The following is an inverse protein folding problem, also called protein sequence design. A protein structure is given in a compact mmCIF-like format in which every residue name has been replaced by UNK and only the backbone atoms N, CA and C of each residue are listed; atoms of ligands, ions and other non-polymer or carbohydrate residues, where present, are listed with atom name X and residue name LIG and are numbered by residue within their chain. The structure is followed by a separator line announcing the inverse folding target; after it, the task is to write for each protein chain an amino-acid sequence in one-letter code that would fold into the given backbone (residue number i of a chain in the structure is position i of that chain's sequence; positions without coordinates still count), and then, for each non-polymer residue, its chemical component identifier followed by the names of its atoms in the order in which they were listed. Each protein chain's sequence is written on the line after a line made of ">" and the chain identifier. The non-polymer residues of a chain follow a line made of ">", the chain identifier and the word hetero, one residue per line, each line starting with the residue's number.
data_IF_734870484251
#
_entry.id   IF_734870484251
#
_cell.length_a   1.000
_cell.length_b   1.000
_cell.length_c   1.000
_cell.angle_alpha   90.00
_cell.angle_beta   90.00
_cell.angle_gamma   90.00
#
_symmetry.space_group_name_H-M   'P 1'
#
loop_
_entity.id
_entity.type
_entity.pdbx_description
1 polymer ?
#
# COMPACT_ATOMS: atom_id res chain seq x y z
N UNK A 1 -7.18 -2.36 14.56
CA UNK A 1 -6.32 -1.47 13.51
C UNK A 1 -5.02 0.20 14.04
N UNK A 2 -4.25 -0.14 13.45
CA UNK A 2 -3.25 0.79 13.37
C UNK A 2 -3.33 1.93 12.54
N UNK A 3 -3.50 3.21 12.88
CA UNK A 3 -3.79 4.40 12.22
C UNK A 3 -1.92 4.69 11.74
N UNK A 4 -1.74 5.74 10.50
CA UNK A 4 -0.29 6.01 10.06
C UNK A 4 -1.16 7.33 9.39
N UNK A 5 -0.08 8.36 9.31
CA UNK A 5 -0.49 9.78 8.46
C UNK A 5 0.31 10.03 7.51
N UNK A 6 0.16 9.72 6.03
CA UNK A 6 0.72 9.93 5.07
C UNK A 6 0.93 10.76 4.35
N UNK A 7 1.70 11.56 4.04
CA UNK A 7 1.84 12.86 3.32
C UNK A 7 1.96 12.48 1.53
N UNK A 8 1.09 12.78 0.69
CA UNK A 8 1.43 13.06 -0.63
C UNK A 8 2.97 13.66 -1.06
N UNK A 9 3.73 12.87 -2.10
CA UNK A 9 4.70 13.96 -2.50
C UNK A 9 4.75 14.92 -3.05
N UNK A 10 5.90 15.77 -3.15
CA UNK A 10 5.49 16.98 -4.30
C UNK A 10 4.65 16.99 -5.38
N UNK A 11 4.21 15.94 -6.13
CA UNK A 11 3.29 15.82 -7.43
C UNK A 11 1.52 15.38 -6.87
N UNK A 12 1.95 15.43 -5.64
CA UNK A 12 0.13 15.16 -4.93
C UNK A 12 0.30 13.39 -4.93
N UNK A 13 1.33 12.78 -5.15
CA UNK A 13 0.98 10.92 -5.13
C UNK A 13 1.54 10.68 -4.30
N UNK A 14 0.78 9.70 -3.78
CA UNK A 14 1.23 8.44 -2.75
C UNK A 14 1.54 7.49 -3.63
N UNK A 15 3.07 6.91 -3.12
CA UNK A 15 3.51 5.81 -3.60
C UNK A 15 3.36 4.42 -2.29
N UNK A 16 2.64 3.33 -2.48
CA UNK A 16 2.57 2.08 -1.34
C UNK A 16 3.10 1.24 -2.07
N UNK A 17 4.10 0.47 -1.60
CA UNK A 17 5.15 -0.71 -1.92
C UNK A 17 5.18 -1.46 -0.93
N UNK A 18 4.24 -3.10 -1.78
CA UNK A 18 4.25 -3.77 -1.11
C UNK A 18 5.12 -5.01 -1.70
N UNK A 19 5.85 -5.79 -0.58
CA UNK A 19 6.67 -7.04 -0.78
C UNK A 19 6.02 -7.82 -0.77
N UNK A 20 6.13 -9.11 -1.29
CA UNK A 20 5.76 -10.32 -0.94
C UNK A 20 6.46 -11.47 -0.72
N UNK A 21 6.67 -12.07 0.49
CA UNK A 21 7.68 -13.14 0.76
C UNK A 21 7.43 -14.23 -0.10
N UNK A 22 6.37 -14.56 -0.62
CA UNK A 22 6.19 -15.64 -1.89
C UNK A 22 6.92 -15.27 -3.41
N UNK A 23 7.90 -15.29 -3.84
CA UNK A 23 8.55 -14.82 -5.26
C UNK A 23 8.10 -15.89 -6.25
N UNK A 24 7.33 -17.44 -6.17
CA UNK A 24 6.88 -17.67 -7.08
C UNK A 24 5.55 -17.66 -7.21
N UNK A 25 4.79 -17.15 -6.09
CA UNK A 25 2.85 -16.59 -6.83
C UNK A 25 3.00 -15.81 -7.61
N UNK A 26 1.73 -15.77 -8.33
CA UNK A 26 1.60 -15.21 -9.06
C UNK A 26 0.83 -13.52 -8.41
N UNK A 27 1.27 -12.45 -9.37
CA UNK A 27 0.81 -11.34 -9.27
C UNK A 27 -0.06 -11.07 -8.56
N UNK A 28 -0.85 -10.01 -7.39
CA UNK A 28 -1.95 -10.03 -7.05
C UNK A 28 -2.42 -9.12 -8.06
N UNK A 29 -3.95 -8.95 -7.76
CA UNK A 29 -5.11 -8.26 -8.04
C UNK A 29 -5.31 -7.34 -7.75
N UNK A 30 -4.58 -5.85 -8.12
CA UNK A 30 -5.02 -4.27 -7.11
C UNK A 30 -5.82 -3.72 -7.80
N UNK A 31 -7.07 -3.62 -7.01
CA UNK A 31 -8.06 -2.70 -7.33
C UNK A 31 -8.40 -1.35 -6.40
N UNK A 32 -8.34 0.07 -6.96
CA UNK A 32 -8.78 0.92 -6.18
C UNK A 32 -10.31 1.36 -5.91
N UNK A 33 -10.54 1.89 -4.83
CA UNK A 33 -12.22 2.33 -4.44
C UNK A 33 -11.85 3.85 -3.63
N UNK A 34 -13.19 4.45 -4.38
CA UNK A 34 -13.61 5.66 -3.91
C UNK A 34 -15.07 5.50 -2.83
N UNK A 35 -14.80 6.31 -1.23
CA UNK A 35 -16.21 6.30 -1.15
C UNK A 35 -16.45 7.96 -0.57
N UNK A 36 -17.06 8.21 0.42
CA UNK A 36 -17.54 9.77 0.62
C UNK A 36 -16.00 10.63 1.08
N UNK A 37 -15.35 10.14 2.03
CA UNK A 37 -14.64 10.98 1.88
C UNK A 37 -13.05 9.87 2.73
N UNK A 38 -13.02 9.35 2.04
CA UNK A 38 -12.02 7.69 2.02
C UNK A 38 -11.80 7.50 0.47
N UNK A 39 -10.82 7.27 0.50
CA UNK A 39 -10.69 6.03 -1.05
C UNK A 39 -9.26 4.62 -0.29
N UNK A 40 -9.23 3.92 -0.92
CA UNK A 40 -8.19 2.63 -0.53
C UNK A 40 -7.71 1.59 -1.86
N UNK A 41 -7.17 1.05 -1.65
CA UNK A 41 -6.82 -0.47 -2.69
C UNK A 41 -6.81 -1.40 -1.89
N UNK A 42 -7.36 -2.21 -2.96
CA UNK A 42 -7.87 -3.94 -2.66
C UNK A 42 -6.63 -4.72 -3.66
N UNK A 43 -5.63 -5.60 -2.80
CA UNK A 43 -5.11 -6.73 -3.29
C UNK A 43 -5.92 -7.59 -3.13
N UNK A 44 -5.84 -8.88 -4.02
CA UNK A 44 -6.80 -10.15 -4.05
C UNK A 44 -5.90 -11.05 -4.76
N UNK A 45 -5.86 -12.32 -4.29
CA UNK A 45 -4.83 -13.45 -5.14
C UNK A 45 -3.72 -13.62 -4.13
N UNK A 46 -3.94 -13.11 -2.51
CA UNK A 46 -2.90 -13.64 -1.99
C UNK A 46 -4.02 -14.72 -1.10
N UNK A 47 -2.38 -15.77 -0.49
CA UNK A 47 -2.81 -16.66 0.19
C UNK A 47 -3.66 -16.38 1.40
N UNK A 48 -4.45 -16.73 2.45
CA UNK A 48 -5.01 -16.91 3.64
C UNK A 48 -3.88 -16.66 4.54
N UNK A 49 -3.20 -15.72 5.30
CA UNK A 49 -2.49 -15.51 6.19
C UNK A 49 -1.24 -14.84 5.71
N UNK A 50 -1.04 -14.88 4.15
CA UNK A 50 -0.16 -14.44 4.03
C UNK A 50 0.71 -12.81 4.24
N UNK A 51 1.66 -12.79 5.15
CA UNK A 51 2.15 -11.99 4.92
C UNK A 51 3.12 -10.78 4.27
N UNK A 52 2.85 -9.81 4.10
CA UNK A 52 3.50 -8.17 3.21
C UNK A 52 3.88 -7.13 3.84
N UNK A 53 5.17 -6.96 3.80
CA UNK A 53 5.63 -6.05 3.93
C UNK A 53 5.32 -4.73 3.23
N UNK A 54 4.92 -3.79 4.15
CA UNK A 54 4.17 -2.60 3.38
C UNK A 54 5.76 -1.35 3.81
N UNK A 55 6.43 -0.81 2.51
CA UNK A 55 6.77 0.31 2.30
C UNK A 55 6.37 1.64 2.19
N UNK A 56 6.46 2.21 3.17
CA UNK A 56 5.92 3.79 3.03
C UNK A 56 7.44 4.61 2.90
N UNK A 57 7.47 5.55 2.28
CA UNK A 57 8.53 6.66 1.73
C UNK A 57 7.37 7.96 2.32
N UNK A 58 8.03 8.22 3.48
CA UNK A 58 7.18 9.45 4.48
C UNK A 58 8.43 10.83 3.84
N UNK A 59 8.41 11.13 2.52
CA UNK A 59 9.47 11.98 2.32
C UNK A 59 9.67 13.64 3.05
N UNK A 60 9.29 13.56 4.28
CA UNK A 60 9.75 14.36 5.10
C UNK A 60 10.76 13.65 6.15
N UNK A 61 12.32 13.93 5.29
CA UNK A 61 13.15 13.92 6.12
C UNK A 61 13.70 14.92 6.45
N UNK A 62 13.26 15.08 7.98
CA UNK A 62 13.94 16.10 8.60
C UNK A 62 15.33 16.71 8.21
N UNK A 63 15.92 17.02 7.52
CA UNK A 63 17.25 17.81 7.53
C UNK A 63 17.27 19.60 8.62
#
# INVERSE_FOLDING_TARGET
>A
MRKFTLRADGTGTIELVCERDDEEAPAPRVRSFTGRDEFGLLADGLTPGEQVLLFVDDTVSEE
#
